data_IF_937506566938
#
_entry.id   IF_937506566938
#
_cell.length_a   1.000
_cell.length_b   1.000
_cell.length_c   1.000
_cell.angle_alpha   90.00
_cell.angle_beta   90.00
_cell.angle_gamma   90.00
#
_symmetry.space_group_name_H-M   'P 1'
#
loop_
_entity.id
_entity.type
_entity.pdbx_description
1 polymer ?
#
# COMPACT_ATOMS: atom_id res chain seq x y z
N UNK A 1 -28.51 2.79 2.49
CA UNK A 1 -27.94 2.60 1.02
C UNK A 1 -26.28 2.83 1.29
N UNK A 2 -26.22 3.29 2.09
CA UNK A 2 -24.03 3.08 2.00
C UNK A 2 -23.35 1.66 2.33
N UNK A 3 -24.11 1.43 3.55
CA UNK A 3 -23.67 0.11 3.89
C UNK A 3 -23.76 -1.02 2.71
N UNK A 4 -25.21 -1.23 2.05
CA UNK A 4 -25.31 -2.27 1.05
C UNK A 4 -24.50 -2.26 -0.32
N UNK A 5 -23.52 -1.22 -0.56
CA UNK A 5 -23.29 -0.45 -1.72
C UNK A 5 -21.88 -1.24 -1.41
N UNK A 6 -21.22 -1.22 -0.13
CA UNK A 6 -19.77 -1.10 0.59
C UNK A 6 -19.30 -2.67 0.70
N UNK A 7 -20.69 -3.20 1.10
CA UNK A 7 -20.78 -4.98 1.02
C UNK A 7 -20.42 -5.43 -0.54
N UNK A 8 -21.16 -4.74 -1.53
CA UNK A 8 -21.60 -5.07 -2.79
C UNK A 8 -19.54 -5.28 -3.45
N UNK A 9 -19.54 -3.95 -2.83
CA UNK A 9 -17.84 -3.83 -3.19
C UNK A 9 -16.93 -4.79 -2.70
N UNK A 10 -17.12 -5.03 -1.91
CA UNK A 10 -16.61 -6.02 -0.78
C UNK A 10 -16.65 -7.14 -1.77
N UNK A 11 -17.66 -7.63 -1.63
CA UNK A 11 -18.24 -9.22 -2.79
C UNK A 11 -17.48 -8.72 -3.74
N UNK A 12 -17.10 -8.16 -4.57
CA UNK A 12 -16.79 -7.85 -6.24
C UNK A 12 -15.58 -7.82 -5.78
N UNK A 13 -14.77 -7.15 -4.98
CA UNK A 13 -13.40 -7.63 -4.63
C UNK A 13 -12.69 -8.46 -4.53
N UNK A 14 -13.35 -9.29 -3.48
CA UNK A 14 -13.12 -10.79 -3.13
C UNK A 14 -12.79 -11.67 -3.92
N UNK A 15 -13.82 -11.09 -5.14
CA UNK A 15 -14.25 -12.69 -6.24
C UNK A 15 -13.16 -12.42 -7.68
N UNK A 16 -12.76 -11.12 -7.23
CA UNK A 16 -11.68 -10.61 -8.54
C UNK A 16 -10.26 -11.23 -7.83
N UNK A 17 -9.83 -10.78 -6.79
CA UNK A 17 -8.67 -11.59 -5.61
C UNK A 17 -9.04 -13.27 -6.12
N UNK A 18 -9.95 -13.84 -5.61
CA UNK A 18 -10.09 -15.61 -6.15
C UNK A 18 -9.88 -15.99 -7.12
N UNK A 19 -10.14 -14.69 -8.22
CA UNK A 19 -10.44 -15.10 -9.72
C UNK A 19 -8.63 -14.80 -9.94
N UNK A 20 -7.77 -13.91 -9.34
CA UNK A 20 -6.43 -13.60 -9.60
C UNK A 20 -5.74 -14.72 -9.33
N UNK A 21 -5.99 -15.13 -8.27
CA UNK A 21 -5.13 -16.28 -7.74
C UNK A 21 -5.25 -17.80 -7.86
N UNK A 22 -6.22 -17.95 -9.02
CA UNK A 22 -6.66 -19.11 -9.54
C UNK A 22 -6.13 -18.96 -10.94
N UNK A 23 -6.09 -17.95 -11.67
CA UNK A 23 -5.26 -17.69 -12.72
C UNK A 23 -3.64 -17.62 -12.56
N UNK A 24 -3.06 -17.39 -11.11
CA UNK A 24 -1.42 -17.24 -11.13
C UNK A 24 -1.33 -15.54 -11.42
N UNK A 25 -2.53 -14.71 -11.60
CA UNK A 25 -2.21 -13.20 -11.93
C UNK A 25 -1.83 -12.60 -10.89
N UNK A 26 -0.44 -13.04 -10.22
CA UNK A 26 0.18 -11.91 -9.21
C UNK A 26 -0.13 -10.15 -9.26
N UNK A 27 -0.18 -9.61 -10.46
CA UNK A 27 -0.21 -7.86 -10.84
C UNK A 27 -1.65 -7.71 -10.37
N UNK A 28 -2.64 -8.90 -10.64
CA UNK A 28 -4.10 -8.31 -10.39
C UNK A 28 -4.84 -9.13 -8.54
N UNK A 29 -3.72 -10.10 -8.12
CA UNK A 29 -3.99 -10.28 -6.49
C UNK A 29 -3.51 -8.87 -5.99
N UNK A 30 -2.09 -8.35 -6.54
CA UNK A 30 -1.74 -7.20 -5.69
C UNK A 30 -3.20 -5.69 -5.55
N UNK A 31 -3.37 -6.13 -7.09
CA UNK A 31 -4.70 -5.10 -7.00
C UNK A 31 -5.98 -5.19 -6.09
N UNK A 32 -6.29 -6.36 -5.93
CA UNK A 32 -7.33 -6.92 -5.32
C UNK A 32 -7.17 -6.41 -4.17
N UNK A 33 -5.75 -6.72 -3.24
CA UNK A 33 -5.45 -6.14 -2.21
C UNK A 33 -5.82 -4.42 -1.92
N UNK A 34 -5.30 -3.77 -3.14
CA UNK A 34 -5.44 -2.19 -2.69
C UNK A 34 -7.04 -1.65 -3.04
N UNK A 35 -7.71 -2.52 -3.72
CA UNK A 35 -9.43 -2.54 -3.40
C UNK A 35 -10.14 -2.91 -2.07
N UNK A 36 -9.45 -4.24 -1.31
CA UNK A 36 -9.69 -4.78 -0.35
C UNK A 36 -9.56 -3.71 0.65
N UNK A 37 -8.33 -2.94 0.59
CA UNK A 37 -7.91 -2.07 1.62
C UNK A 37 -8.64 -0.90 1.83
N UNK A 38 -9.16 -0.04 0.42
CA UNK A 38 -9.94 0.98 0.55
C UNK A 38 -10.90 1.08 0.72
N UNK A 39 -11.78 -0.33 0.29
CA UNK A 39 -13.30 -0.86 1.03
C UNK A 39 -13.25 -0.82 2.42
N UNK A 40 -12.00 -1.20 3.30
CA UNK A 40 -11.97 -1.50 4.87
C UNK A 40 -11.73 -0.37 5.13
N UNK A 41 -11.31 0.82 4.64
CA UNK A 41 -10.90 2.21 4.80
C UNK A 41 -12.52 2.81 5.06
N UNK A 42 -13.11 2.48 4.02
CA UNK A 42 -14.35 3.37 4.28
C UNK A 42 -15.54 2.72 5.27
N UNK A 43 -15.65 1.08 5.36
CA UNK A 43 -15.92 0.77 6.40
C UNK A 43 -15.36 0.80 7.77
N UNK A 44 -14.69 1.58 7.87
CA UNK A 44 -14.10 1.82 9.63
C UNK A 44 -12.87 0.76 9.71
N UNK A 45 -12.72 -0.53 9.04
CA UNK A 45 -12.04 -1.70 9.63
C UNK A 45 -10.19 -0.83 9.01
N UNK A 46 -9.90 -0.60 10.07
CA UNK A 46 -8.43 0.47 10.11
C UNK A 46 -7.49 -0.68 10.25
N UNK A 47 -7.43 -2.00 10.83
CA UNK A 47 -6.72 -2.98 10.95
C UNK A 47 -6.52 -3.57 9.62
N UNK A 48 -8.33 -3.99 8.95
CA UNK A 48 -8.11 -4.37 7.90
C UNK A 48 -7.54 -3.80 6.58
N UNK A 49 -7.62 -2.63 6.46
CA UNK A 49 -7.34 -1.56 5.30
C UNK A 49 -5.77 -1.97 5.74
N UNK A 50 -5.01 -1.35 6.85
CA UNK A 50 -3.57 -2.00 6.86
C UNK A 50 -2.84 -2.94 6.08
N UNK A 51 -3.64 -4.28 7.00
CA UNK A 51 -3.31 -5.87 6.24
C UNK A 51 -3.53 -5.70 5.03
N UNK A 52 -4.27 -5.32 3.96
CA UNK A 52 -4.81 -5.43 2.94
C UNK A 52 -3.75 -4.18 2.00
N UNK A 53 -3.16 -3.31 2.77
CA UNK A 53 -2.60 -2.60 1.86
C UNK A 53 -0.76 -3.08 1.93
N UNK A 54 -0.39 -3.53 3.14
CA UNK A 54 1.10 -4.18 2.96
C UNK A 54 1.02 -5.50 2.24
N UNK A 55 -0.02 -6.30 2.06
CA UNK A 55 -0.68 -7.31 1.18
C UNK A 55 -0.15 -7.04 -0.55
N UNK A 56 -1.13 -5.86 -0.53
CA UNK A 56 -0.60 -5.40 -2.12
C UNK A 56 0.67 -4.57 -2.46
N UNK A 57 1.39 -3.50 -1.43
CA UNK A 57 2.84 -3.39 -1.12
C UNK A 57 3.80 -4.66 -1.19
N UNK A 58 3.93 -5.76 -1.01
CA UNK A 58 4.83 -7.04 -0.72
C UNK A 58 4.30 -7.55 -2.29
N UNK A 59 3.06 -7.77 -3.07
CA UNK A 59 3.22 -8.09 -4.14
C UNK A 59 3.38 -7.20 -5.36
N UNK A 60 3.17 -5.90 -5.15
CA UNK A 60 4.05 -5.33 -6.25
C UNK A 60 6.06 -4.75 -6.26
N UNK A 61 5.96 -5.32 -5.19
CA UNK A 61 7.93 -5.42 -4.51
C UNK A 61 8.04 -6.35 -5.31
N UNK A 62 7.38 -7.77 -4.95
CA UNK A 62 7.97 -8.75 -5.54
C UNK A 62 7.60 -9.04 -7.16
N UNK A 63 7.20 -7.89 -7.81
CA UNK A 63 6.93 -8.58 -8.96
C UNK A 63 7.48 -6.83 -9.94
N UNK A 64 8.53 -6.36 -9.27
CA UNK A 64 8.97 -5.35 -9.18
C UNK A 64 8.38 -3.83 -10.60
N UNK A 65 7.13 -3.91 -10.07
CA UNK A 65 6.00 -3.27 -10.33
C UNK A 65 5.95 -1.68 -9.94
N UNK A 66 7.30 -0.73 -10.21
CA UNK A 66 7.43 0.32 -9.26
C UNK A 66 6.44 1.33 -9.46
N UNK A 67 5.79 1.43 -10.79
CA UNK A 67 4.50 2.62 -10.85
C UNK A 67 3.67 2.32 -9.36
N UNK A 68 3.41 0.78 -10.03
CA UNK A 68 1.88 0.53 -9.20
C UNK A 68 1.95 0.40 -7.54
N UNK A 69 3.41 -0.02 -6.80
CA UNK A 69 4.32 0.48 -5.84
C UNK A 69 4.16 1.71 -5.64
N UNK A 70 4.56 2.95 -6.13
CA UNK A 70 4.18 4.72 -5.21
C UNK A 70 2.71 4.47 -5.19
N UNK A 71 2.08 4.30 -6.14
CA UNK A 71 0.41 4.57 -6.39
C UNK A 71 0.29 3.85 -4.59
N UNK A 72 0.64 2.58 -4.51
CA UNK A 72 -0.30 2.12 -3.68
C UNK A 72 0.76 2.89 -1.92
N UNK A 73 1.34 3.06 -2.61
CA UNK A 73 2.14 4.16 -0.70
C UNK A 73 1.35 5.16 -0.74
N UNK A 74 1.25 5.52 -2.04
CA UNK A 74 0.76 7.31 -1.95
C UNK A 74 -0.81 7.45 -1.55
N UNK A 75 -1.78 6.46 -2.08
CA UNK A 75 -3.02 5.87 -1.40
C UNK A 75 -2.97 5.56 -0.21
N UNK A 76 -2.15 4.38 0.49
CA UNK A 76 -1.88 4.68 1.87
C UNK A 76 -1.59 5.04 2.65
N UNK A 77 -0.64 6.35 2.77
CA UNK A 77 -0.32 7.57 3.00
C UNK A 77 -1.79 8.13 3.48
N UNK A 78 -2.62 8.30 2.05
CA UNK A 78 -3.65 9.43 2.39
C UNK A 78 -4.86 8.81 2.84
N UNK A 79 -4.72 7.68 3.53
CA UNK A 79 -5.64 6.80 4.21
C UNK A 79 -5.01 7.39 5.66
N UNK A 80 -3.97 7.21 5.65
CA UNK A 80 -3.15 7.28 7.24
C UNK A 80 -3.18 8.83 7.58
N UNK A 81 -3.19 9.81 6.96
CA UNK A 81 -3.39 11.06 6.87
C UNK A 81 -4.54 11.29 7.43
N UNK A 82 -5.60 10.90 6.83
CA UNK A 82 -7.27 11.14 7.27
C UNK A 82 -7.55 10.20 8.62
N UNK A 83 -7.19 9.66 9.35
CA UNK A 83 -7.09 8.92 10.46
C UNK A 83 -6.11 9.47 11.24
N UNK A 84 -4.84 10.61 11.39
CA UNK A 84 -4.40 11.33 12.04
C UNK A 84 -3.16 10.65 12.09
N UNK A 85 -2.09 9.28 11.53
CA UNK A 85 -1.47 9.08 11.61
C UNK A 85 -0.43 8.99 11.07
N UNK A 86 -0.10 10.34 11.19
CA UNK A 86 1.04 11.30 9.91
C UNK A 86 2.25 10.54 9.86
N UNK A 87 2.78 10.16 10.94
CA UNK A 87 4.27 9.41 11.31
C UNK A 87 3.97 8.45 10.49
N UNK A 88 2.98 7.33 10.17
CA UNK A 88 3.39 6.56 8.98
C UNK A 88 3.05 7.01 7.93
N UNK A 89 1.84 7.82 7.87
CA UNK A 89 1.40 8.43 6.38
C UNK A 89 3.20 8.87 5.66
N UNK A 90 3.85 9.82 6.89
CA UNK A 90 5.62 10.42 5.92
C UNK A 90 6.14 9.40 5.77
N UNK A 91 6.08 8.23 6.74
CA UNK A 91 6.74 6.92 6.06
C UNK A 91 6.56 6.18 4.42
N UNK A 92 5.20 5.96 4.83
CA UNK A 92 4.62 6.10 3.15
C UNK A 92 4.77 6.30 1.79
N UNK A 93 4.77 7.96 2.36
CA UNK A 93 5.54 8.96 1.18
C UNK A 93 6.71 8.76 0.69
N UNK A 94 7.26 8.05 1.83
CA UNK A 94 9.21 8.31 1.74
C UNK A 94 9.44 7.07 0.77
N UNK A 95 8.64 6.25 0.91
CA UNK A 95 8.94 5.08 -0.02
C UNK A 95 8.65 4.99 -1.71
N UNK A 96 7.04 5.57 -1.56
CA UNK A 96 6.81 6.23 -2.57
C UNK A 96 7.95 6.79 -3.24
N UNK A 97 8.30 7.67 -3.05
CA UNK A 97 9.39 8.53 -3.53
C UNK A 97 10.44 8.07 -4.22
N UNK A 98 11.07 6.53 -3.23
CA UNK A 98 12.18 5.68 -3.58
C UNK A 98 11.39 5.12 -4.88
N UNK A 99 10.52 4.39 -4.31
CA UNK A 99 10.07 3.58 -5.65
C UNK A 99 9.90 4.53 -7.07
N UNK A 100 9.63 5.68 -7.34
CA UNK A 100 9.64 6.58 -8.49
C UNK A 100 11.26 7.42 -9.31
N UNK A 101 12.14 7.27 -8.04
CA UNK A 101 13.44 7.41 -8.32
C UNK A 101 14.28 6.51 -7.10
N UNK A 102 15.12 5.41 -7.88
CA UNK A 102 16.06 4.90 -6.55
C UNK A 102 17.13 5.73 -6.60
N UNK A 103 17.40 6.23 -5.37
CA UNK A 103 18.39 7.75 -5.24
C UNK A 103 18.30 8.84 -4.52
N UNK A 104 17.08 9.17 -4.68
CA UNK A 104 16.89 10.85 -4.19
C UNK A 104 16.85 10.34 -2.50
N UNK A 105 16.82 9.40 -1.81
CA UNK A 105 16.78 9.74 -0.64
C UNK A 105 18.21 8.95 0.02
N UNK A 106 18.66 8.17 -0.73
CA UNK A 106 19.68 7.45 -0.26
C UNK A 106 21.36 9.31 0.41
N UNK A 107 20.73 8.93 1.74
CA UNK A 107 21.98 9.26 2.76
C UNK A 107 21.25 10.32 3.29
N UNK A 108 21.13 9.21 4.64
CA UNK A 108 21.56 10.23 6.07
C UNK A 108 21.87 9.49 6.80
N UNK A 109 22.23 8.51 6.50
CA UNK A 109 23.30 6.93 7.26
C UNK A 109 24.99 7.25 7.26
N UNK A 110 25.67 7.68 6.50
CA UNK A 110 26.92 7.68 6.65
C UNK A 110 27.84 8.64 7.29
N UNK A 111 27.16 10.03 8.30
CA UNK A 111 27.55 11.07 8.45
C UNK A 111 28.45 10.97 10.18
N UNK A 112 28.43 9.98 10.76
CA UNK A 112 28.62 9.59 11.86
C UNK A 112 29.46 8.12 11.70
N UNK A 113 30.91 8.54 11.02
CA UNK A 113 32.51 7.87 11.38
C UNK A 113 33.49 9.38 11.77
N UNK A 114 33.02 10.29 12.71
CA UNK A 114 33.94 11.00 13.37
C UNK A 114 35.16 9.62 13.86
N UNK A 115 36.42 9.42 13.25
CA UNK A 115 37.48 8.67 13.24
C UNK A 115 38.31 9.71 14.01
N UNK A 116 38.30 9.64 15.44
CA UNK A 116 39.10 10.50 16.35
C UNK A 116 40.51 9.57 16.26
N UNK A 117 41.53 10.28 15.33
CA UNK A 117 42.51 9.96 15.56
C UNK A 117 43.78 10.98 15.99
#
# INVERSE_FOLDING_TARGET
MKEGKVEQAREGAQQALELAERLEEGANIAEAHVWLGRIADVDGEHESADREFEQAIRGFEALGMRERLLQCHGVYAEILERRGELSKAYGHMKEALQASRPGLLRREHEGERVSSA
#
